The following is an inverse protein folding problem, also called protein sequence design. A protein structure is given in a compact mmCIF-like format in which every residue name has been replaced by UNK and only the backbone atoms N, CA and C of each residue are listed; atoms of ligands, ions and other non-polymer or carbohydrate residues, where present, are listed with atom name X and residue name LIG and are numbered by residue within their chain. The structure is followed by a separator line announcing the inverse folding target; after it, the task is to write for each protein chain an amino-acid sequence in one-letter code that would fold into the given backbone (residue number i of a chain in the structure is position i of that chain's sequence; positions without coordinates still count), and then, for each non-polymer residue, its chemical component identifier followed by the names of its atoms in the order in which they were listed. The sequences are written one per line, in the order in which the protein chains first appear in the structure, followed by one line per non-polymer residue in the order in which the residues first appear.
data_IF_431473509728
#
_entry.id   IF_431473509728
#
_cell.length_a   1.000
_cell.length_b   1.000
_cell.length_c   1.000
_cell.angle_alpha   90.00
_cell.angle_beta   90.00
_cell.angle_gamma   90.00
#
_symmetry.space_group_name_H-M   'P 1'
#
loop_
_entity.id
_entity.type
_entity.pdbx_description
1 polymer ?
#
# COMPACT_ATOMS: atom_id res chain seq x y z
N UNK A 1 0.56 -19.10 19.81
CA UNK A 1 0.53 -17.84 18.95
C UNK A 1 -1.53 -17.92 18.57
N UNK A 2 -1.90 -16.93 19.44
CA UNK A 2 -3.59 -16.67 19.11
C UNK A 2 -3.94 -16.91 17.75
N UNK A 3 -4.87 -18.03 17.51
CA UNK A 3 -5.77 -17.63 16.10
C UNK A 3 -6.14 -16.73 15.66
N UNK A 4 -6.38 -15.60 16.69
CA UNK A 4 -7.18 -14.30 16.42
C UNK A 4 -6.22 -13.85 15.50
N UNK A 5 -4.78 -13.75 15.64
CA UNK A 5 -3.57 -12.78 14.75
C UNK A 5 -3.88 -13.71 13.24
N UNK A 6 -3.78 -14.78 13.20
CA UNK A 6 -3.79 -15.18 11.71
C UNK A 6 -5.04 -14.85 10.99
N UNK A 7 -6.29 -14.73 11.87
CA UNK A 7 -7.34 -13.99 11.05
C UNK A 7 -7.07 -12.85 10.95
N UNK A 8 -6.75 -11.59 11.96
CA UNK A 8 -6.10 -10.26 11.45
C UNK A 8 -5.17 -10.52 10.18
N UNK A 9 -3.97 -11.13 10.20
CA UNK A 9 -3.17 -11.53 8.90
C UNK A 9 -3.98 -11.97 7.88
N UNK A 10 -5.18 -12.96 8.02
CA UNK A 10 -5.61 -13.25 6.74
C UNK A 10 -6.39 -12.13 5.97
N UNK A 11 -7.26 -11.56 7.04
CA UNK A 11 -7.73 -10.14 6.78
C UNK A 11 -7.01 -9.08 5.85
N UNK A 12 -5.59 -8.56 6.40
CA UNK A 12 -4.31 -7.90 6.02
C UNK A 12 -4.25 -8.56 4.25
N UNK A 13 -4.03 -10.15 3.99
CA UNK A 13 -3.99 -10.71 2.98
C UNK A 13 -4.87 -10.21 1.92
N UNK A 14 -6.31 -10.66 2.39
CA UNK A 14 -7.59 -10.34 1.44
C UNK A 14 -7.53 -8.61 1.23
N UNK A 15 -7.37 -7.59 2.22
CA UNK A 15 -7.36 -6.04 1.84
C UNK A 15 -6.42 -5.88 1.16
N UNK A 16 -5.05 -6.44 1.12
CA UNK A 16 -3.81 -5.94 0.29
C UNK A 16 -4.33 -6.76 -1.01
N UNK A 17 -4.81 -7.83 -1.48
CA UNK A 17 -5.25 -8.68 -2.33
C UNK A 17 -5.77 -7.73 -3.31
N UNK A 18 -6.91 -7.24 -2.60
CA UNK A 18 -8.00 -6.55 -3.66
C UNK A 18 -6.97 -4.87 -4.26
N UNK A 19 -6.14 -4.50 -2.96
CA UNK A 19 -5.88 -3.11 -3.39
C UNK A 19 -4.89 -3.34 -4.69
N UNK A 20 -3.57 -4.50 -4.37
CA UNK A 20 -2.64 -4.54 -5.69
C UNK A 20 -3.30 -5.34 -6.59
N UNK A 21 -4.17 -5.83 -6.54
CA UNK A 21 -4.70 -7.08 -8.07
C UNK A 21 -4.66 -6.52 -9.28
N UNK A 22 -5.28 -5.03 -8.88
CA UNK A 22 -6.24 -4.59 -10.27
C UNK A 22 -4.70 -4.60 -10.93
N UNK A 23 -3.59 -3.94 -10.62
CA UNK A 23 -2.55 -3.42 -11.37
C UNK A 23 -1.88 -4.53 -12.27
N UNK A 24 -2.03 -5.55 -11.70
CA UNK A 24 -1.89 -6.99 -12.83
C UNK A 24 -3.00 -7.15 -13.60
N UNK A 25 -4.07 -6.25 -13.37
CA UNK A 25 -5.54 -6.91 -14.77
C UNK A 25 -5.83 -5.66 -14.91
N UNK A 26 -4.79 -4.80 -14.92
CA UNK A 26 -5.11 -3.23 -15.90
C UNK A 26 -5.78 -3.39 -17.44
N UNK A 27 -5.06 -4.57 -18.39
CA UNK A 27 -5.09 -4.31 -19.66
C UNK A 27 -6.70 -5.15 -19.87
N UNK A 28 -7.18 -6.49 -18.77
CA UNK A 28 -7.57 -7.13 -19.00
C UNK A 28 -9.01 -6.15 -18.93
N UNK A 29 -9.11 -5.62 -17.54
CA UNK A 29 -10.18 -4.46 -17.22
C UNK A 29 -10.05 -3.62 -18.43
N UNK A 30 -9.28 -2.72 -18.68
CA UNK A 30 -9.47 -1.54 -19.73
C UNK A 30 -10.35 -2.15 -21.16
N UNK A 31 -10.09 -3.35 -21.45
CA UNK A 31 -10.11 -3.96 -22.62
C UNK A 31 -11.70 -4.51 -22.58
N UNK A 32 -12.49 -5.05 -21.56
CA UNK A 32 -13.59 -5.88 -21.44
C UNK A 32 -14.53 -4.54 -21.07
N UNK A 33 -14.19 -3.36 -20.18
CA UNK A 33 -15.25 -2.18 -20.04
C UNK A 33 -14.63 -0.90 -21.47
N UNK A 34 -13.97 -1.51 -22.16
CA UNK A 34 -13.63 -0.57 -23.65
C UNK A 34 -13.39 0.86 -22.91
N UNK A 35 -12.36 1.10 -21.73
CA UNK A 35 -11.60 1.96 -21.20
C UNK A 35 -10.33 2.13 -22.04
N UNK A 36 -9.58 3.48 -21.96
CA UNK A 36 -8.04 3.58 -22.17
C UNK A 36 -7.24 2.89 -20.75
N UNK A 37 -6.04 2.75 -21.21
CA UNK A 37 -5.35 2.41 -20.56
C UNK A 37 -4.98 3.19 -18.32
N UNK A 38 -5.32 4.39 -18.96
CA UNK A 38 -4.74 5.60 -18.39
C UNK A 38 -5.87 5.91 -17.70
N UNK A 39 -7.37 5.47 -18.19
CA UNK A 39 -8.92 5.65 -17.48
C UNK A 39 -9.04 4.71 -16.73
N UNK A 40 -8.41 3.19 -16.70
CA UNK A 40 -8.34 2.33 -15.98
C UNK A 40 -7.90 2.46 -14.83
N UNK A 41 -6.38 3.35 -15.05
CA UNK A 41 -5.70 3.92 -13.95
C UNK A 41 -6.55 4.63 -12.77
N UNK A 42 -7.18 5.24 -13.10
CA UNK A 42 -8.07 6.32 -12.11
C UNK A 42 -8.72 5.29 -10.95
N UNK A 43 -9.32 4.00 -11.31
CA UNK A 43 -9.84 3.22 -10.34
C UNK A 43 -8.84 2.43 -9.53
N UNK A 44 -7.33 2.75 -9.25
CA UNK A 44 -5.95 2.45 -8.58
C UNK A 44 -6.35 4.09 -8.33
N UNK A 45 -6.03 5.46 -8.36
CA UNK A 45 -6.22 6.74 -7.74
C UNK A 45 -7.32 6.59 -6.80
N UNK A 46 -8.86 5.94 -7.78
CA UNK A 46 -9.74 6.63 -6.78
C UNK A 46 -10.42 5.62 -5.76
N UNK A 47 -9.36 4.67 -5.43
CA UNK A 47 -9.31 3.41 -4.29
C UNK A 47 -8.85 4.39 -3.50
N UNK A 48 -7.16 4.70 -3.74
CA UNK A 48 -6.19 5.27 -2.76
C UNK A 48 -6.36 6.18 -1.93
N UNK A 49 -7.43 7.28 -2.92
CA UNK A 49 -7.96 8.79 -2.36
C UNK A 49 -9.06 8.39 -1.46
N UNK A 50 -9.89 7.36 -1.40
CA UNK A 50 -11.13 6.69 -1.00
C UNK A 50 -10.15 6.33 0.43
N UNK A 51 -9.13 5.79 0.76
CA UNK A 51 -8.54 4.77 2.04
C UNK A 51 -8.26 6.43 2.64
N UNK A 52 -7.37 7.47 1.36
CA UNK A 52 -6.80 8.51 2.62
C UNK A 52 -7.96 9.50 2.94
N UNK A 53 -8.98 9.35 2.38
CA UNK A 53 -10.36 10.43 2.67
C UNK A 53 -10.64 10.02 4.27
N UNK A 54 -11.23 8.09 3.79
CA UNK A 54 -12.20 7.28 4.57
C UNK A 54 -11.58 6.57 5.51
N UNK A 55 -10.68 6.54 5.82
CA UNK A 55 -9.33 6.17 6.74
C UNK A 55 -10.45 7.14 8.39
N UNK A 56 -9.78 8.46 8.36
CA UNK A 56 -10.30 8.81 9.43
C UNK A 56 -12.17 8.74 9.54
N UNK A 57 -12.94 9.21 8.56
CA UNK A 57 -14.26 9.12 8.64
C UNK A 57 -14.60 7.59 9.51
N UNK A 58 -14.48 6.63 8.76
CA UNK A 58 -14.35 5.42 9.47
C UNK A 58 -14.21 5.41 10.55
N UNK A 59 -12.49 5.71 11.37
CA UNK A 59 -12.24 5.91 12.53
C UNK A 59 -13.42 6.58 13.55
N UNK A 60 -13.39 7.88 13.16
CA UNK A 60 -14.66 8.32 13.98
C UNK A 60 -15.77 8.10 13.80
N UNK A 61 -16.62 7.17 12.66
CA UNK A 61 -17.70 6.69 12.43
C UNK A 61 -17.73 5.24 13.45
N UNK A 62 -17.09 4.39 13.74
CA UNK A 62 -16.47 3.15 14.44
C UNK A 62 -16.09 3.34 16.09
N UNK A 63 -15.95 5.04 16.27
CA UNK A 63 -14.81 5.40 17.32
C UNK A 63 -16.02 4.92 18.91
N UNK A 64 -17.53 4.89 18.41
CA UNK A 64 -18.34 4.47 19.34
C UNK A 64 -18.37 2.60 19.96
N UNK A 65 -18.14 2.08 18.80
CA UNK A 65 -18.16 0.55 18.30
C UNK A 65 -17.13 -0.62 19.64
N UNK A 66 -17.64 -1.44 20.01
CA UNK A 66 -16.06 -2.20 20.25
C UNK A 66 -15.92 -2.46 18.86
N UNK A 67 -14.58 -2.89 19.43
CA UNK A 67 -13.18 -2.83 18.67
C UNK A 67 -13.67 -4.20 17.85
N UNK A 68 -13.69 -5.62 18.16
CA UNK A 68 -14.64 -6.64 17.54
C UNK A 68 -15.52 -6.45 16.69
N UNK A 69 -16.50 -5.48 16.97
CA UNK A 69 -17.63 -5.13 15.85
C UNK A 69 -17.16 -3.80 15.16
N UNK A 70 -16.47 -3.02 15.59
CA UNK A 70 -15.98 -2.13 14.44
C UNK A 70 -14.94 -3.56 13.00
N UNK A 71 -14.26 -3.75 13.48
CA UNK A 71 -13.44 -4.98 12.54
C UNK A 71 -14.80 -5.64 11.89
N UNK A 72 -15.49 -6.14 12.64
CA UNK A 72 -16.62 -7.39 11.70
C UNK A 72 -17.07 -6.25 10.56
N UNK A 73 -17.55 -5.17 11.41
CA UNK A 73 -19.06 -3.82 10.38
C UNK A 73 -17.65 -3.41 8.84
N UNK A 74 -16.38 -3.21 9.33
CA UNK A 74 -15.79 -2.78 8.52
C UNK A 74 -15.11 -3.90 7.29
N UNK A 75 -15.62 -5.17 7.70
CA UNK A 75 -15.08 -6.48 6.97
C UNK A 75 -16.25 -6.55 6.13
N UNK A 76 -17.37 -6.21 6.74
CA UNK A 76 -19.01 -6.60 5.70
C UNK A 76 -18.49 -5.50 4.48
N UNK A 77 -18.33 -4.23 4.91
CA UNK A 77 -17.91 -3.02 4.09
C UNK A 77 -17.19 -3.87 2.71
N UNK A 78 -15.97 -4.32 3.33
CA UNK A 78 -14.63 -4.85 2.68
C UNK A 78 -15.46 -5.98 1.53
N UNK A 79 -16.44 -6.95 2.13
CA UNK A 79 -17.11 -8.38 1.37
C UNK A 79 -18.45 -7.66 0.00
N UNK A 80 -18.85 -6.22 0.72
CA UNK A 80 -19.70 -5.62 0.11
C UNK A 80 -19.36 -4.93 -1.52
N UNK A 81 -18.20 -4.48 -0.78
CA UNK A 81 -17.42 -3.57 -1.95
C UNK A 81 -16.54 -4.90 -3.03
N UNK A 82 -16.10 -6.00 -2.44
CA UNK A 82 -15.45 -7.05 -3.36
C UNK A 82 -16.41 -7.35 -4.13
N UNK A 83 -17.76 -7.90 -3.53
CA UNK A 83 -18.75 -8.15 -4.50
C UNK A 83 -19.44 -7.69 -5.49
N UNK A 84 -19.57 -6.03 -5.03
CA UNK A 84 -20.15 -4.95 -5.96
C UNK A 84 -19.34 -5.18 -7.50
N UNK A 85 -17.90 -5.17 -6.93
CA UNK A 85 -16.74 -5.56 -7.95
C UNK A 85 -16.81 -6.65 -8.87
N UNK A 86 -17.14 -7.58 -8.02
CA UNK A 86 -17.16 -8.83 -9.13
C UNK A 86 -18.75 -8.98 -9.92
N UNK A 87 -19.42 -8.20 -9.60
CA UNK A 87 -20.57 -8.12 -9.86
C UNK A 87 -20.62 -6.60 -11.28
N UNK A 88 -19.46 -5.93 -11.09
CA UNK A 88 -19.46 -4.75 -11.71
C UNK A 88 -19.98 -4.72 -13.77
N UNK A 89 -20.60 -4.22 -13.78
CA UNK A 89 -21.42 -4.12 -15.65
C UNK A 89 -20.68 -3.17 -16.59
N UNK A 90 -20.25 -2.00 -15.90
CA UNK A 90 -19.66 -0.90 -16.28
C UNK A 90 -18.80 -0.22 -15.08
N UNK A 91 -17.61 0.58 -15.94
CA UNK A 91 -16.91 1.60 -15.71
C UNK A 91 -16.80 2.27 -13.89
N UNK A 92 -18.14 2.78 -14.15
CA UNK A 92 -18.78 3.39 -12.98
C UNK A 92 -19.48 2.68 -11.58
N UNK A 93 -19.58 1.52 -12.26
CA UNK A 93 -20.24 0.87 -11.06
C UNK A 93 -18.67 -0.01 -10.41
N UNK A 94 -17.73 -0.28 -11.51
CA UNK A 94 -16.50 -0.54 -10.06
C UNK A 94 -16.12 0.32 -9.79
N UNK A 95 -15.83 1.67 -10.41
CA UNK A 95 -15.11 2.68 -9.59
C UNK A 95 -15.86 3.24 -8.10
N UNK A 96 -17.35 3.30 -8.09
CA UNK A 96 -18.08 2.72 -6.62
C UNK A 96 -17.66 1.66 -6.04
N UNK A 97 -17.50 0.49 -6.81
CA UNK A 97 -17.27 -0.61 -5.67
C UNK A 97 -16.00 -0.54 -4.96
N UNK A 98 -14.82 0.09 -5.85
CA UNK A 98 -13.51 0.58 -5.94
C UNK A 98 -13.62 1.34 -4.36
N UNK A 99 -14.27 2.43 -4.29
CA UNK A 99 -14.68 3.36 -3.27
C UNK A 99 -15.44 2.80 -2.43
N UNK A 100 -16.39 1.76 -2.27
CA UNK A 100 -17.03 1.07 -1.14
C UNK A 100 -15.88 0.34 -0.11
N UNK A 101 -15.21 -0.33 -1.11
CA UNK A 101 -14.18 -1.19 -0.41
C UNK A 101 -13.06 -0.46 0.27
N UNK A 102 -12.68 0.09 -0.48
CA UNK A 102 -11.23 1.49 0.29
C UNK A 102 -11.45 1.71 1.53
N UNK A 103 -13.24 1.79 1.92
CA UNK A 103 -13.41 2.73 3.07
C UNK A 103 -13.34 1.79 4.34
N UNK A 104 -12.81 0.65 4.29
CA UNK A 104 -12.56 -0.53 5.37
C UNK A 104 -10.61 -0.54 5.47
N UNK A 105 -10.03 0.51 4.77
CA UNK A 105 -8.80 -0.50 4.28
C UNK A 105 -8.30 0.19 5.85
N UNK A 106 -8.14 1.81 5.76
CA UNK A 106 -7.25 2.16 6.84
C UNK A 106 -7.66 1.93 8.17
N UNK A 107 -8.66 2.20 8.55
CA UNK A 107 -9.61 1.40 9.64
C UNK A 107 -9.36 0.65 10.47
N UNK A 108 -9.22 -0.43 9.21
CA UNK A 108 -9.17 -1.90 9.67
C UNK A 108 -7.51 -2.03 10.03
N UNK A 109 -6.50 -1.58 9.68
CA UNK A 109 -4.95 -1.57 9.99
C UNK A 109 -4.63 -0.97 11.00
N UNK A 110 -5.41 0.27 11.81
CA UNK A 110 -5.70 1.16 12.63
C UNK A 110 -6.24 0.51 13.75
N UNK A 111 -7.34 -0.11 13.52
CA UNK A 111 -8.23 -0.89 15.07
C UNK A 111 -7.21 -2.23 14.96
N UNK A 112 -7.10 -3.05 14.15
CA UNK A 112 -6.68 -4.00 13.85
C UNK A 112 -5.20 -4.11 14.91
N UNK A 113 -4.30 -3.26 14.67
CA UNK A 113 -2.84 -3.37 15.09
C UNK A 113 -2.94 -2.78 17.08
N UNK A 114 -4.10 -2.47 17.16
CA UNK A 114 -4.27 -2.60 18.75
C UNK A 114 -5.19 -3.54 19.19
N UNK A 115 -5.75 -4.67 18.15
CA UNK A 115 -6.55 -5.31 18.74
C UNK A 115 -5.39 -6.52 18.84
N UNK A 116 -4.51 -6.73 18.03
CA UNK A 116 -3.46 -7.69 17.42
C UNK A 116 -2.54 -7.51 18.89
N UNK A 117 -2.52 -5.90 19.14
CA UNK A 117 -0.91 -5.92 20.56
C UNK A 117 -1.99 -6.28 21.47
N UNK A 118 -3.06 -5.93 21.77
CA UNK A 118 -4.01 -6.41 22.84
C UNK A 118 -4.11 -8.09 23.20
N UNK A 119 -3.84 -8.45 22.05
CA UNK A 119 -4.35 -10.29 22.25
C UNK A 119 -2.96 -10.49 23.14
N UNK A 120 -2.07 -10.11 22.91
CA UNK A 120 -0.52 -10.73 23.79
C UNK A 120 0.13 -9.67 25.30
N UNK A 121 1.35 -10.62 25.25
CA UNK A 121 1.88 -9.70 26.63
C UNK A 121 3.09 -8.90 25.99
N UNK A 122 2.55 -7.32 26.92
CA UNK A 122 3.82 -6.54 26.20
C UNK A 122 5.20 -6.91 25.66
N UNK A 123 5.71 -7.84 26.14
CA UNK A 123 7.31 -7.81 24.96
C UNK A 123 6.58 -8.20 24.05
N UNK A 124 5.72 -8.92 23.43
CA UNK A 124 4.97 -9.44 22.07
C UNK A 124 4.44 -8.36 21.35
N UNK A 125 3.77 -7.53 21.96
CA UNK A 125 3.22 -6.38 21.13
C UNK A 125 3.32 -6.24 19.56
N UNK A 126 4.55 -5.83 19.42
CA UNK A 126 5.33 -5.49 18.13
C UNK A 126 5.43 -6.21 17.22
N UNK A 127 5.71 -7.93 18.00
CA UNK A 127 5.74 -9.30 16.99
C UNK A 127 4.02 -9.27 16.65
N UNK A 128 3.34 -9.20 17.13
CA UNK A 128 2.02 -9.19 16.94
C UNK A 128 1.13 -8.98 15.87
N UNK A 129 1.40 -7.17 15.89
CA UNK A 129 1.48 -6.38 15.03
C UNK A 129 1.75 -6.50 13.76
N UNK A 130 3.37 -6.82 14.04
CA UNK A 130 3.79 -7.50 12.71
C UNK A 130 3.27 -8.24 11.41
N UNK A 131 2.61 -9.99 12.53
CA UNK A 131 2.63 -10.77 12.13
C UNK A 131 1.08 -9.86 11.20
N UNK A 132 0.03 -9.78 12.17
CA UNK A 132 -0.98 -9.14 11.14
C UNK A 132 -0.51 -7.98 10.02
N UNK A 133 0.73 -7.78 9.62
CA UNK A 133 1.25 -6.74 8.39
C UNK A 133 1.53 -7.58 7.53
N UNK A 134 2.19 -9.30 8.28
CA UNK A 134 2.80 -9.83 7.10
C UNK A 134 1.63 -10.58 6.07
N UNK A 135 0.25 -10.51 6.48
CA UNK A 135 -0.84 -10.61 5.20
C UNK A 135 -0.82 -9.60 4.15
N UNK A 136 -0.52 -8.25 4.26
CA UNK A 136 -0.33 -7.58 3.60
C UNK A 136 1.37 -7.53 2.22
N UNK A 137 2.37 -8.64 3.19
CA UNK A 137 3.54 -9.05 2.35
C UNK A 137 3.11 -9.86 1.57
N UNK A 138 2.22 -11.32 2.16
CA UNK A 138 2.23 -12.30 1.45
C UNK A 138 1.00 -12.06 0.14
N UNK A 139 0.51 -11.16 0.39
CA UNK A 139 -0.93 -10.61 -0.91
C UNK A 139 0.04 -10.00 -2.01
N UNK A 140 1.06 -9.37 -1.70
CA UNK A 140 1.77 -8.75 -3.03
C UNK A 140 2.61 -10.03 -4.13
N UNK A 141 2.95 -11.24 -2.22
CA UNK A 141 4.01 -12.39 -3.20
C UNK A 141 2.78 -13.17 -3.81
N UNK A 142 1.99 -13.75 -3.17
CA UNK A 142 0.83 -14.33 -3.56
C UNK A 142 -0.62 -13.66 -4.45
N UNK A 143 -0.88 -13.15 -3.21
CA UNK A 143 -2.45 -12.54 -3.87
C UNK A 143 -2.58 -11.90 -4.62
N UNK A 144 -1.59 -11.10 -5.64
CA UNK A 144 -1.27 -10.30 -6.67
C UNK A 144 -1.07 -11.15 -7.99
N UNK A 145 0.13 -11.79 -7.87
CA UNK A 145 0.09 -13.26 -8.78
C UNK A 145 -0.87 -14.39 -8.97
N UNK A 146 -1.25 -14.60 -7.79
CA UNK A 146 -2.47 -15.82 -8.01
C UNK A 146 -4.16 -15.10 -8.59
N UNK A 147 -4.11 -13.79 -7.96
CA UNK A 147 -5.41 -12.91 -7.92
C UNK A 147 -5.47 -12.63 -10.00
N UNK A 148 -3.92 -12.20 -10.15
CA UNK A 148 -3.90 -12.31 -11.45
C UNK A 148 -4.01 -13.21 -12.33
N UNK A 149 -3.43 -14.61 -12.25
CA UNK A 149 -3.52 -15.71 -13.10
C UNK A 149 -5.20 -15.86 -12.99
N UNK A 150 -6.02 -15.94 -12.11
CA UNK A 150 -7.09 -16.08 -11.82
C UNK A 150 -8.20 -15.33 -12.56
N UNK A 151 -7.91 -14.06 -12.73
CA UNK A 151 -8.14 -12.80 -13.61
C UNK A 151 -8.07 -12.71 -15.22
N UNK A 152 -6.79 -13.62 -15.51
CA UNK A 152 -7.08 -13.97 -16.75
C UNK A 152 -7.43 -15.32 -16.86
N UNK A 153 -7.55 -16.39 -16.82
CA UNK A 153 -8.40 -17.44 -17.03
C UNK A 153 -9.73 -17.67 -16.77
N UNK A 154 -10.25 -16.53 -15.58
CA UNK A 154 -11.92 -16.70 -15.78
C UNK A 154 -12.28 -15.08 -16.00
N UNK A 155 -11.94 -13.95 -16.40
CA UNK A 155 -11.71 -13.22 -16.54
C UNK A 155 -11.94 -12.51 -14.87
N UNK A 156 -11.49 -10.87 -14.93
CA UNK A 156 -10.91 -10.10 -13.78
C UNK A 156 -12.18 -10.29 -12.63
N UNK A 157 -13.49 -10.31 -13.19
CA UNK A 157 -14.16 -10.20 -12.05
C UNK A 157 -14.26 -11.51 -11.29
N UNK A 158 -13.69 -13.03 -11.37
CA UNK A 158 -13.69 -13.76 -10.99
C UNK A 158 -11.94 -13.60 -9.74
N UNK A 159 -11.39 -12.84 -9.77
CA UNK A 159 -10.77 -12.19 -9.01
C UNK A 159 -11.44 -11.63 -7.76
N UNK A 160 -11.92 -10.56 -8.04
CA UNK A 160 -13.00 -10.35 -7.01
C UNK A 160 -13.70 -11.18 -6.14
N UNK A 161 -14.17 -11.83 -6.89
CA UNK A 161 -14.87 -13.09 -6.22
C UNK A 161 -14.45 -14.01 -5.14
N UNK A 162 -13.11 -14.25 -5.60
CA UNK A 162 -12.40 -15.16 -4.93
C UNK A 162 -12.11 -14.01 -3.54
N UNK A 163 -11.54 -12.90 -3.77
CA UNK A 163 -11.57 -11.90 -2.49
C UNK A 163 -12.75 -11.81 -1.81
N UNK A 164 -13.84 -12.39 -2.21
CA UNK A 164 -15.08 -11.66 -1.70
C UNK A 164 -15.43 -13.32 -0.71
N UNK A 165 -14.94 -14.05 -1.35
CA UNK A 165 -14.82 -15.89 -0.50
C UNK A 165 -14.11 -15.45 0.77
N UNK A 166 -12.36 -15.25 0.34
CA UNK A 166 -11.87 -14.99 1.59
C UNK A 166 -12.11 -13.84 2.58
N UNK A 167 -12.75 -13.12 2.26
CA UNK A 167 -13.73 -11.95 2.96
C UNK A 167 -14.28 -12.40 3.63
N UNK A 168 -15.49 -13.14 3.76
CA UNK A 168 -16.20 -14.36 4.15
C UNK A 168 -15.59 -15.16 5.14
N UNK A 169 -14.63 -15.60 4.81
CA UNK A 169 -14.20 -16.60 5.78
C UNK A 169 -13.20 -15.77 6.91
N UNK A 170 -12.58 -14.38 6.38
CA UNK A 170 -12.36 -13.79 7.70
C UNK A 170 -13.10 -13.25 8.63
N UNK A 171 -14.35 -12.72 8.10
CA UNK A 171 -15.43 -12.28 8.87
C UNK A 171 -15.83 -13.25 9.51
N UNK A 172 -16.33 -14.73 9.18
CA UNK A 172 -16.33 -15.51 10.19
C UNK A 172 -15.45 -15.96 11.18
N UNK A 173 -14.07 -16.24 10.95
CA UNK A 173 -13.01 -16.07 11.77
C UNK A 173 -13.04 -14.86 12.64
N UNK A 174 -13.60 -13.71 12.78
CA UNK A 174 -13.30 -12.44 13.77
C UNK A 174 -14.57 -12.73 14.63
N UNK A 175 -15.89 -13.46 13.73
CA UNK A 175 -16.55 -13.62 14.27
C UNK A 175 -16.64 -14.73 15.71
N UNK A 176 -15.66 -15.74 15.15
CA UNK A 176 -15.78 -16.88 16.03
C UNK A 176 -14.41 -16.77 17.18
N UNK A 177 -13.51 -16.44 16.74
CA UNK A 177 -12.24 -16.48 17.40
C UNK A 177 -11.90 -15.02 17.75
N UNK A 178 -12.47 -14.05 17.47
CA UNK A 178 -11.29 -12.97 18.08
C UNK A 178 -12.65 -12.67 19.23
N UNK A 179 -12.21 -12.45 20.70
CA UNK A 179 -12.60 -12.01 22.32
C UNK A 179 -13.36 -10.98 22.23
N UNK A 180 -14.14 -11.10 22.68
CA UNK A 180 -15.45 -9.80 22.78
C UNK A 180 -14.72 -8.82 23.97
N UNK A 181 -14.68 -7.71 23.19
CA UNK A 181 -13.66 -6.67 24.16
C UNK A 181 -14.45 -5.58 24.97
N UNK A 182 -14.00 -5.52 25.74
CA UNK A 182 -14.42 -4.03 27.08
C UNK A 182 -14.53 -2.96 26.03
N UNK A 183 -14.93 -1.74 26.67
CA UNK A 183 -15.19 -0.34 25.61
C UNK A 183 -13.70 0.33 25.68
N UNK A 184 -13.96 0.59 24.80
CA UNK A 184 -12.35 1.36 24.90
C UNK A 184 -12.06 2.71 25.24
N UNK A 185 -11.09 3.22 26.30
CA UNK A 185 -10.59 4.12 26.76
C UNK A 185 -10.35 4.83 25.64
N UNK A 186 -10.84 6.08 25.28
CA UNK A 186 -10.47 6.95 24.57
C UNK A 186 -9.52 7.97 25.35
N UNK A 187 -8.51 7.71 24.55
CA UNK A 187 -7.23 8.98 25.06
C UNK A 187 -7.62 10.16 24.19
N UNK A 188 -6.77 11.45 25.09
CA UNK A 188 -7.37 12.31 24.37
C UNK A 188 -7.05 13.29 23.06
N UNK A 189 -7.81 12.95 22.42
CA UNK A 189 -7.35 13.61 20.99
C UNK A 189 -7.16 14.63 21.16
N UNK A 190 -7.31 15.63 22.14
CA UNK A 190 -6.88 17.39 21.91
C UNK A 190 -5.25 16.78 22.28
N UNK A 191 -4.82 16.46 22.62
CA UNK A 191 -3.24 16.21 23.38
C UNK A 191 -2.45 15.70 21.47
N UNK A 192 -3.45 14.86 21.08
CA UNK A 192 -3.00 14.03 19.72
C UNK A 192 -2.70 15.21 18.78
N UNK A 193 -3.70 16.02 18.45
CA UNK A 193 -3.90 17.01 17.84
C UNK A 193 -2.56 17.87 17.66
N UNK A 194 -2.12 18.04 18.80
CA UNK A 194 -0.67 19.22 18.83
C UNK A 194 0.23 18.74 18.11
N UNK A 195 0.72 17.21 17.93
CA UNK A 195 1.56 16.67 17.51
C UNK A 195 1.13 17.42 16.02
N UNK A 196 0.46 17.57 14.75
CA UNK A 196 0.06 18.06 13.76
C UNK A 196 0.85 19.83 13.38
N UNK A 197 1.15 20.48 14.44
CA UNK A 197 1.53 21.72 14.28
C UNK A 197 3.23 21.20 14.07
N UNK A 198 3.73 20.46 14.33
CA UNK A 198 5.53 20.57 13.95
C UNK A 198 5.49 20.33 12.57
N UNK A 199 6.07 21.19 11.97
CA UNK A 199 6.51 21.05 10.33
C UNK A 199 7.08 20.23 10.03
N UNK A 200 8.49 20.02 10.68
CA UNK A 200 9.08 18.49 10.26
C UNK A 200 8.54 17.11 10.21
N UNK A 201 7.08 16.95 10.74
CA UNK A 201 6.21 15.66 10.54
C UNK A 201 5.54 15.93 9.47
N UNK A 202 5.26 17.05 8.49
CA UNK A 202 4.58 17.70 7.31
C UNK A 202 5.73 17.54 6.28
N UNK A 203 6.92 17.63 6.74
CA UNK A 203 7.98 17.54 5.88
C UNK A 203 8.56 16.11 5.59
N UNK A 204 8.67 15.35 6.65
CA UNK A 204 8.47 13.70 6.93
C UNK A 204 7.35 12.70 6.04
N UNK A 205 6.12 13.23 6.67
CA UNK A 205 4.48 12.48 5.45
C UNK A 205 5.29 13.46 4.18
N UNK A 206 5.69 14.36 3.84
CA UNK A 206 6.15 14.69 2.57
C UNK A 206 6.85 13.53 1.75
N UNK A 207 7.70 13.34 2.57
CA UNK A 207 8.31 11.93 1.84
C UNK A 207 8.25 11.16 1.54
N UNK A 208 6.79 10.89 2.58
CA UNK A 208 6.20 9.38 2.22
C UNK A 208 5.21 9.55 1.11
N UNK A 209 4.68 10.51 0.84
CA UNK A 209 3.70 10.96 -0.30
C UNK A 209 4.32 10.71 -1.82
N UNK A 210 5.82 11.82 -1.64
CA UNK A 210 6.44 11.12 -2.98
C UNK A 210 7.23 10.08 -2.83
N UNK A 211 7.66 8.90 -2.22
CA UNK A 211 7.85 7.71 -2.13
C UNK A 211 6.55 7.21 -2.49
N UNK A 212 5.47 6.97 -2.16
CA UNK A 212 4.46 6.30 -2.54
C UNK A 212 4.10 6.36 -3.83
N UNK A 213 4.31 7.93 -3.97
CA UNK A 213 3.98 8.71 -5.95
C UNK A 213 4.82 7.58 -7.06
N UNK A 214 6.44 7.87 -6.42
CA UNK A 214 7.28 7.10 -7.43
C UNK A 214 6.86 5.79 -7.67
N UNK A 215 6.54 4.72 -6.47
CA UNK A 215 6.56 3.78 -6.80
C UNK A 215 5.10 3.64 -7.79
N UNK A 216 3.66 4.24 -7.26
CA UNK A 216 2.75 3.40 -7.48
C UNK A 216 2.52 4.69 -9.28
N UNK A 217 3.31 5.61 -9.68
CA UNK A 217 3.50 5.83 -11.19
C UNK A 217 4.01 4.94 -11.96
N UNK A 218 5.25 3.60 -11.72
CA UNK A 218 5.27 2.73 -12.38
C UNK A 218 4.53 1.39 -12.26
N UNK A 219 4.43 1.08 -10.66
CA UNK A 219 3.52 0.06 -10.87
C UNK A 219 2.05 -0.15 -11.13
N UNK A 220 0.81 0.78 -11.49
CA UNK A 220 -0.10 0.94 -11.76
C UNK A 220 0.11 0.45 -12.85
N UNK A 221 1.09 0.95 -13.89
CA UNK A 221 0.99 0.41 -15.30
C UNK A 221 1.91 -0.72 -15.79
N UNK A 222 2.42 -1.55 -14.73
CA UNK A 222 3.49 -2.46 -15.01
C UNK A 222 3.23 -3.64 -15.96
N UNK A 223 1.63 -3.88 -15.83
CA UNK A 223 1.32 -5.00 -16.91
C UNK A 223 0.93 -4.41 -18.41
N UNK A 224 0.23 -3.08 -18.79
CA UNK A 224 0.29 -2.73 -19.61
C UNK A 224 2.13 -2.63 -20.10
N UNK A 225 3.07 -2.28 -19.80
CA UNK A 225 4.52 -2.03 -19.77
C UNK A 225 5.06 -3.33 -20.40
N UNK A 226 4.65 -4.18 -19.39
CA UNK A 226 5.04 -5.51 -19.46
C UNK A 226 4.50 -6.54 -21.20
N UNK A 227 3.44 -6.10 -21.18
CA UNK A 227 2.78 -6.68 -22.35
C UNK A 227 3.11 -5.80 -23.66
N UNK A 228 2.96 -4.92 -23.93
CA UNK A 228 2.97 -3.61 -24.79
C UNK A 228 4.24 -3.57 -25.59
N UNK A 229 5.58 -3.47 -24.16
CA UNK A 229 6.69 -3.06 -24.56
C UNK A 229 7.54 -4.32 -24.52
N UNK A 230 7.69 -4.90 -23.63
CA UNK A 230 8.26 -6.12 -23.31
C UNK A 230 7.81 -7.62 -24.33
N UNK A 231 6.92 -7.22 -24.44
CA UNK A 231 5.88 -8.32 -25.39
C UNK A 231 6.06 -9.76 -24.18
N UNK A 232 5.92 -9.09 -23.10
CA UNK A 232 5.26 -10.40 -22.16
C UNK A 232 3.93 -11.26 -21.94
N UNK A 233 3.99 -12.11 -22.09
CA UNK A 233 2.58 -12.80 -22.36
C UNK A 233 1.98 -13.06 -20.82
N UNK A 234 0.46 -12.72 -21.14
CA UNK A 234 -0.46 -12.63 -19.80
C UNK A 234 0.30 -13.56 -18.57
N UNK A 235 0.62 -15.04 -18.72
CA UNK A 235 1.33 -15.70 -17.22
C UNK A 235 2.19 -15.41 -17.67
N UNK A 236 3.43 -14.71 -18.37
CA UNK A 236 4.77 -14.10 -17.91
C UNK A 236 4.28 -13.42 -16.89
N UNK A 237 3.71 -12.04 -17.44
CA UNK A 237 3.36 -10.97 -16.32
C UNK A 237 2.78 -11.56 -14.99
N UNK A 238 2.41 -12.52 -14.70
CA UNK A 238 1.79 -13.43 -13.57
C UNK A 238 3.26 -13.56 -12.82
N UNK A 239 4.19 -14.05 -13.46
CA UNK A 239 5.21 -14.74 -12.61
C UNK A 239 6.53 -13.01 -12.67
N UNK A 240 5.93 -12.19 -13.78
CA UNK A 240 7.28 -11.35 -13.04
C UNK A 240 6.63 -10.39 -11.93
N UNK A 241 5.07 -10.24 -11.49
CA UNK A 241 4.43 -9.79 -10.40
C UNK A 241 4.86 -10.31 -9.37
N UNK A 242 5.15 -11.86 -9.41
CA UNK A 242 5.53 -12.99 -8.37
C UNK A 242 7.08 -12.55 -7.83
N UNK A 243 8.13 -12.41 -8.90
CA UNK A 243 8.95 -11.55 -8.80
C UNK A 243 9.39 -10.69 -8.16
N UNK A 244 8.35 -9.30 -8.99
CA UNK A 244 8.35 -8.16 -7.67
C UNK A 244 7.61 -8.60 -6.74
N UNK A 245 7.13 -9.15 -6.18
CA UNK A 245 6.52 -9.35 -4.24
C UNK A 245 7.48 -10.14 -4.01
N UNK A 246 8.72 -10.89 -4.02
CA UNK A 246 9.40 -11.66 -3.48
C UNK A 246 11.06 -10.54 -3.49
N UNK A 247 10.82 -9.50 -3.89
CA UNK A 247 11.77 -8.48 -4.62
C UNK A 247 11.19 -7.13 -3.21
N UNK A 248 10.00 -6.93 -2.65
CA UNK A 248 9.02 -6.25 -2.18
C UNK A 248 9.63 -6.79 -0.76
N UNK A 249 9.35 -7.96 -0.65
CA UNK A 249 9.65 -8.65 0.76
C UNK A 249 11.07 -8.62 1.36
N UNK A 250 12.13 -8.88 0.28
CA UNK A 250 12.96 -8.53 0.68
C UNK A 250 13.95 -7.39 1.22
N UNK A 251 13.17 -6.62 0.27
CA UNK A 251 13.55 -5.18 0.50
C UNK A 251 13.20 -4.77 1.81
N UNK A 252 11.87 -4.60 2.22
CA UNK A 252 11.33 -4.68 3.41
C UNK A 252 11.74 -4.85 4.66
N UNK A 253 12.06 -6.37 4.08
CA UNK A 253 13.43 -7.07 5.49
C UNK A 253 15.11 -5.96 5.46
N UNK A 254 15.79 -6.10 4.59
CA UNK A 254 16.80 -5.24 4.60
C UNK A 254 16.50 -3.96 5.08
N UNK A 255 15.41 -3.17 4.62
CA UNK A 255 15.01 -1.74 5.06
C UNK A 255 15.01 -1.77 6.21
N UNK A 256 14.16 -2.80 7.02
CA UNK A 256 14.66 -2.62 8.44
C UNK A 256 15.33 -2.10 9.12
N UNK A 257 16.72 -3.41 8.82
CA UNK A 257 18.03 -3.70 9.66
C UNK A 257 18.86 -2.19 8.78
N UNK A 258 18.80 -1.43 7.90
CA UNK A 258 19.47 -0.23 7.00
C UNK A 258 18.63 0.65 8.21
N UNK A 259 17.33 0.61 8.23
CA UNK A 259 16.72 2.10 9.31
C UNK A 259 17.51 1.85 10.70
N UNK A 260 17.18 0.91 10.93
CA UNK A 260 17.88 0.95 12.50
C UNK A 260 19.30 1.15 12.45
N UNK A 261 20.26 0.90 11.46
CA UNK A 261 21.55 1.55 11.29
C UNK A 261 21.61 3.08 11.00
N UNK A 262 21.39 3.52 10.16
CA UNK A 262 21.54 4.94 9.64
C UNK A 262 20.18 5.17 9.25
N UNK A 263 19.05 5.96 9.82
CA UNK A 263 17.80 6.18 9.11
C UNK A 263 17.75 7.18 7.99
N UNK A 264 18.66 8.35 8.06
CA UNK A 264 18.83 9.35 7.16
C UNK A 264 19.68 8.92 5.61
N UNK A 265 20.54 7.97 6.10
CA UNK A 265 21.45 7.35 4.88
C UNK A 265 20.49 6.34 4.10
N UNK A 266 19.59 5.85 4.83
CA UNK A 266 19.12 4.63 4.38
C UNK A 266 18.07 5.17 3.37
N UNK A 267 17.03 6.30 4.04
CA UNK A 267 16.29 6.81 2.92
C UNK A 267 16.68 7.52 1.91
N UNK A 268 17.94 8.26 1.97
CA UNK A 268 18.68 9.17 0.57
C UNK A 268 18.90 7.75 -0.14
N UNK A 269 19.86 6.70 0.04
CA UNK A 269 19.90 5.58 -0.98
C UNK A 269 19.16 4.63 -1.41
N UNK A 270 17.69 4.64 -0.75
CA UNK A 270 16.72 4.44 -1.31
C UNK A 270 16.04 5.11 -2.37
N UNK A 271 15.97 6.10 -2.48
CA UNK A 271 15.10 7.24 -3.44
C UNK A 271 16.45 7.41 -4.47
N UNK A 272 17.63 7.25 -4.00
CA UNK A 272 18.55 7.29 -5.85
C UNK A 272 18.70 5.67 -6.43
N UNK A 273 18.37 4.80 -5.26
CA UNK A 273 18.10 3.69 -5.63
C UNK A 273 17.33 2.98 -7.23
N UNK A 274 15.96 3.65 -6.16
CA UNK A 274 14.40 4.05 -6.82
C UNK A 274 14.67 4.72 -8.21
N UNK A 275 15.25 5.96 -8.12
CA UNK A 275 15.43 6.95 -9.30
C UNK A 275 16.23 5.98 -10.29
N UNK A 276 17.55 5.61 -10.00
CA UNK A 276 18.40 4.74 -10.84
C UNK A 276 17.29 3.69 -11.54
N UNK A 277 16.88 2.87 -10.54
CA UNK A 277 16.05 1.81 -11.43
C UNK A 277 15.03 1.93 -12.19
N UNK A 278 14.22 3.32 -11.46
CA UNK A 278 13.45 3.21 -12.52
C UNK A 278 13.75 4.10 -13.94
N UNK A 279 14.95 4.89 -14.01
CA UNK A 279 15.56 5.32 -15.00
C UNK A 279 16.13 4.02 -16.00
N UNK A 280 16.48 3.18 -15.70
CA UNK A 280 17.32 2.12 -15.93
C UNK A 280 16.18 1.34 -16.56
N UNK A 281 15.10 1.11 -15.62
CA UNK A 281 13.51 0.23 -16.47
C UNK A 281 13.15 0.87 -17.94
N UNK A 282 13.27 2.21 -18.10
CA UNK A 282 12.78 3.06 -19.17
C UNK A 282 13.00 2.51 -20.73
N UNK A 283 14.65 1.90 -20.41
CA UNK A 283 15.66 1.81 -21.40
C UNK A 283 15.32 0.13 -21.64
N UNK A 284 15.56 -0.71 -20.15
CA UNK A 284 15.64 -2.31 -20.08
C UNK A 284 14.15 -2.66 -20.66
N UNK A 285 13.15 -1.94 -20.17
CA UNK A 285 11.60 -2.65 -20.36
C UNK A 285 11.74 -3.24 -22.01
N UNK A 286 12.66 -2.83 -22.81
CA UNK A 286 12.69 -3.63 -23.89
C UNK A 286 12.81 -4.48 -24.02
N UNK A 287 13.62 -5.55 -22.83
CA UNK A 287 14.87 -7.10 -23.53
C UNK A 287 14.14 -7.49 -22.12
N UNK A 288 13.39 -8.55 -22.31
CA UNK A 288 12.89 -9.71 -20.88
C UNK A 288 13.91 -9.86 -20.17
N UNK A 289 14.81 -10.09 -20.05
CA UNK A 289 15.45 -10.87 -19.04
C UNK A 289 16.03 -9.50 -18.35
N UNK A 290 16.61 -8.20 -18.42
CA UNK A 290 16.98 -6.96 -18.48
C UNK A 290 16.11 -6.09 -17.28
N UNK A 291 14.48 -6.58 -18.00
CA UNK A 291 13.28 -5.56 -17.97
C UNK A 291 13.39 -6.57 -15.81
N UNK A 292 13.38 -7.78 -16.11
CA UNK A 292 13.04 -8.68 -14.81
C UNK A 292 13.79 -8.40 -13.86
N UNK A 293 15.66 -8.17 -13.91
CA UNK A 293 16.17 -8.03 -13.12
C UNK A 293 16.35 -6.40 -12.51
N UNK A 294 15.50 -5.93 -13.19
CA UNK A 294 15.59 -3.82 -13.26
C UNK A 294 14.12 -4.29 -12.42
N UNK A 295 13.44 -5.10 -12.20
CA UNK A 295 12.10 -4.95 -11.93
C UNK A 295 12.18 -5.37 -10.10
N UNK A 296 13.50 -6.31 -10.44
CA UNK A 296 13.78 -6.72 -8.76
C UNK A 296 14.24 -6.26 -8.11
N UNK A 297 15.21 -5.41 -8.61
CA UNK A 297 15.88 -4.73 -7.78
C UNK A 297 15.32 -3.25 -7.19
N UNK A 298 14.64 -2.77 -8.40
CA UNK A 298 13.26 -1.66 -7.96
C UNK A 298 12.41 -2.22 -6.99
N UNK A 299 11.95 -3.35 -7.03
CA UNK A 299 10.99 -3.58 -5.88
C UNK A 299 11.68 -4.02 -4.52
N UNK A 300 12.98 -4.17 -4.36
CA UNK A 300 13.51 -4.04 -3.72
C UNK A 300 14.34 -3.00 -3.14
N UNK A 301 14.50 -2.43 -4.13
CA UNK A 301 14.57 -0.36 -3.12
C UNK A 301 13.42 0.11 -2.93
N UNK A 302 12.84 0.11 -3.30
CA UNK A 302 10.94 0.68 -2.96
C UNK A 302 10.58 0.10 -1.47
N UNK A 303 10.41 -1.51 -1.45
CA UNK A 303 9.84 -1.80 -0.20
C UNK A 303 10.96 -1.57 0.72
N UNK A 304 12.13 -1.17 0.86
CA UNK A 304 13.19 -0.87 2.03
C UNK A 304 13.09 0.40 2.36
N UNK A 305 12.07 1.41 1.56
CA UNK A 305 11.90 2.52 2.16
C UNK A 305 10.79 2.75 2.89
N UNK A 306 9.83 1.62 2.98
CA UNK A 306 8.60 1.53 4.02
C UNK A 306 8.80 1.39 5.58
N UNK A 307 9.93 0.74 6.28
CA UNK A 307 10.00 0.76 7.56
C UNK A 307 11.38 2.27 7.87
N UNK A 308 11.77 2.90 7.01
CA UNK A 308 12.59 3.85 7.29
C UNK A 308 11.45 4.97 7.00
N UNK A 309 10.78 5.31 6.52
CA UNK A 309 9.40 5.92 6.28
C UNK A 309 8.67 5.94 7.44
N UNK A 310 8.41 5.06 7.95
CA UNK A 310 7.39 4.77 9.07
C UNK A 310 8.26 5.48 10.38
N UNK A 311 9.50 5.11 10.64
CA UNK A 311 10.24 5.37 11.97
C UNK A 311 10.70 7.08 11.57
N UNK A 312 10.43 7.06 10.40
CA UNK A 312 11.62 8.56 10.42
C UNK A 312 10.00 9.38 10.83
N UNK A 313 8.96 9.24 10.12
CA UNK A 313 7.90 9.78 10.77
C UNK A 313 7.34 9.75 12.16
N UNK A 314 7.16 8.86 13.04
CA UNK A 314 7.36 8.18 14.10
C UNK A 314 8.15 9.41 15.00
N UNK A 315 9.56 9.55 14.36
CA UNK A 315 10.39 10.08 15.40
C UNK A 315 9.76 11.74 15.45
N UNK A 316 9.02 12.36 14.37
CA UNK A 316 8.65 13.53 14.65
C UNK A 316 6.93 13.78 15.96
N UNK A 317 6.41 12.72 15.87
CA UNK A 317 5.62 12.21 16.70
C UNK A 317 5.87 11.44 17.79
N UNK A 318 6.43 11.50 18.77
CA UNK A 318 6.96 10.83 20.05
C UNK A 318 5.73 10.97 20.85
N UNK A 319 5.21 12.39 20.88
CA UNK A 319 3.77 12.21 21.62
C UNK A 319 2.68 11.54 21.07
N UNK A 320 2.40 11.38 20.32
CA UNK A 320 1.34 10.77 19.47
C UNK A 320 1.51 9.50 18.54
N UNK A 321 2.06 8.51 19.00
CA UNK A 321 3.16 7.91 17.79
C UNK A 321 1.45 7.14 17.08
N UNK A 322 0.18 6.88 17.48
CA UNK A 322 -0.93 6.49 16.82
C UNK A 322 -1.46 7.21 15.94
N UNK A 323 -1.62 8.17 16.22
CA UNK A 323 -1.91 9.22 15.07
C UNK A 323 -1.09 9.75 14.04
N UNK A 324 0.31 9.54 14.44
CA UNK A 324 1.18 9.89 13.16
C UNK A 324 1.45 8.62 12.14
N UNK A 325 1.05 7.45 12.87
CA UNK A 325 0.96 6.62 12.64
C UNK A 325 -0.20 6.65 11.37
N UNK A 326 -1.34 6.83 11.71
CA UNK A 326 -2.32 6.49 10.93
C UNK A 326 -2.00 8.19 9.73
N UNK A 327 -1.61 8.85 10.07
CA UNK A 327 -1.97 10.00 9.13
C UNK A 327 -0.58 9.43 8.06
N UNK A 328 0.58 8.66 8.69
CA UNK A 328 1.49 8.24 7.65
C UNK A 328 0.49 6.99 6.40
N UNK A 329 -0.31 6.53 7.15
CA UNK A 329 -0.69 5.35 6.15
C UNK A 329 -1.66 6.56 5.21
N UNK A 330 -2.27 7.56 5.52
CA UNK A 330 -3.05 8.33 5.07
C UNK A 330 -1.95 8.69 3.46
N UNK A 331 -0.68 9.68 3.92
CA UNK A 331 0.08 10.06 3.34
C UNK A 331 0.62 9.13 2.09
N UNK A 332 0.51 7.66 2.60
CA UNK A 332 0.91 6.73 1.34
C UNK A 332 0.04 6.55 0.56
N UNK A 333 -1.41 6.59 0.83
CA UNK A 333 -2.43 6.55 -0.25
C UNK A 333 -2.74 7.60 -0.84
N UNK A 334 -2.35 8.72 -0.51
CA UNK A 334 -2.46 9.96 -1.27
C UNK A 334 -0.99 10.09 -2.19
N UNK A 335 0.41 9.77 -1.76
CA UNK A 335 0.97 9.24 -2.62
C UNK A 335 0.83 7.89 -3.94
N UNK A 336 0.31 6.88 -3.37
CA UNK A 336 -0.46 6.21 -3.93
C UNK A 336 -1.40 6.58 -5.39
N UNK A 337 -2.40 7.64 -4.90
CA UNK A 337 -3.04 8.29 -5.56
C UNK A 337 -2.54 9.25 -6.81
N UNK A 338 -1.58 9.76 -6.05
CA UNK A 338 -0.70 10.66 -6.80
C UNK A 338 -0.11 9.80 -8.41
N UNK A 339 0.79 8.82 -7.83
CA UNK A 339 1.37 8.07 -8.69
C UNK A 339 0.84 7.59 -9.45
N UNK A 340 -0.40 7.16 -9.30
CA UNK A 340 -1.36 6.48 -10.45
C UNK A 340 -1.62 7.31 -11.34
N UNK A 341 -2.18 8.87 -10.62
CA UNK A 341 -3.00 9.71 -11.86
C UNK A 341 -1.77 9.89 -12.64
N UNK A 342 -0.29 10.44 -12.05
CA UNK A 342 0.97 10.97 -13.23
C UNK A 342 1.52 9.97 -13.69
N UNK A 343 1.35 8.63 -13.70
CA UNK A 343 1.79 7.73 -14.28
C UNK A 343 0.53 7.80 -15.66
N UNK A 344 -0.59 7.98 -15.35
CA UNK A 344 -1.90 8.12 -16.33
C UNK A 344 -1.31 9.19 -17.30
N UNK A 345 -1.13 10.63 -17.14
CA UNK A 345 -0.89 11.95 -17.13
C UNK A 345 0.56 11.54 -18.53
N UNK A 346 0.88 10.90 -18.30
CA UNK A 346 2.33 10.40 -19.65
C UNK A 346 1.65 9.90 -20.44
N UNK A 347 0.67 8.97 -19.95
CA UNK A 347 0.39 8.11 -21.23
C UNK A 347 -1.04 9.21 -22.10
N UNK A 348 -1.75 9.80 -21.36
CA UNK A 348 -2.60 10.72 -22.25
C UNK A 348 -2.23 11.51 -23.06
N UNK A 349 -0.65 12.25 -22.06
CA UNK A 349 -0.16 13.31 -23.26
C UNK A 349 0.56 12.94 -24.25
N UNK A 350 0.32 11.05 -24.71
CA UNK A 350 0.46 10.79 -25.93
C UNK A 350 1.86 10.13 -26.10
N UNK A 351 2.96 10.20 -24.37
CA UNK A 351 3.98 9.47 -24.32
C UNK A 351 3.90 7.93 -24.58
N UNK A 352 4.77 7.33 -25.19
CA UNK A 352 5.64 5.84 -24.96
C UNK A 352 5.19 5.46 -23.35
N UNK A 353 4.72 4.80 -23.19
CA UNK A 353 4.87 3.89 -22.21
C UNK A 353 6.20 3.79 -21.14
N UNK A 354 7.20 3.77 -21.75
CA UNK A 354 8.66 3.67 -21.41
C UNK A 354 8.80 5.15 -20.73
N UNK A 355 8.49 6.45 -21.10
CA UNK A 355 8.48 7.28 -20.01
C UNK A 355 7.62 7.10 -19.07
N UNK A 356 6.97 6.62 -18.48
CA UNK A 356 6.60 6.56 -17.54
C UNK A 356 7.27 6.03 -16.08
N UNK A 357 8.25 5.17 -16.05
CA UNK A 357 9.53 5.14 -15.42
C UNK A 357 10.28 6.29 -14.99
N UNK A 358 10.53 7.18 -15.75
CA UNK A 358 10.73 8.32 -16.20
C UNK A 358 9.98 9.34 -14.84
N UNK A 359 8.96 9.00 -14.89
CA UNK A 359 7.80 9.85 -14.29
C UNK A 359 7.90 9.76 -12.94
N UNK A 360 8.03 8.47 -12.09
CA UNK A 360 8.52 7.34 -11.73
C UNK A 360 9.25 8.12 -10.88
N UNK A 361 10.66 7.78 -11.51
CA UNK A 361 12.01 8.63 -10.77
C UNK A 361 12.09 9.50 -10.53
N UNK A 362 11.59 11.24 -11.20
CA UNK A 362 11.13 12.72 -11.08
C UNK A 362 10.45 12.43 -9.63
N UNK A 363 9.74 11.79 -9.33
CA UNK A 363 9.17 11.24 -7.88
C UNK A 363 9.99 11.20 -6.84
N UNK A 364 10.64 10.28 -7.08
CA UNK A 364 11.94 9.70 -6.36
C UNK A 364 12.81 10.49 -6.38
N UNK A 365 12.87 11.60 -7.00
CA UNK A 365 14.10 12.60 -6.88
C UNK A 365 13.34 14.23 -6.19
N UNK A 366 12.05 14.14 -6.02
CA UNK A 366 11.94 14.94 -5.32
C UNK A 366 11.75 14.81 -3.59
N UNK A 367 11.40 13.03 -3.74
CA UNK A 367 11.37 12.90 -2.18
C UNK A 367 12.50 12.51 -1.97
N UNK A 368 13.60 12.11 -2.24
CA UNK A 368 14.95 12.62 -2.12
C UNK A 368 15.24 14.43 -1.73
N UNK A 369 14.99 14.95 -2.43
CA UNK A 369 14.86 16.29 -1.81
C UNK A 369 14.05 16.70 -0.62
N UNK A 370 13.09 16.58 -0.40
CA UNK A 370 11.97 16.11 0.65
C UNK A 370 13.03 15.88 1.93
N UNK A 371 13.64 14.68 1.90
CA UNK A 371 14.53 13.85 2.71
C UNK A 371 15.47 14.85 3.04
N UNK A 372 16.87 15.31 2.01
CA UNK A 372 17.63 16.09 2.49
C UNK A 372 17.06 17.36 3.59
N UNK A 373 15.73 17.94 2.93
CA UNK A 373 15.20 18.75 3.47
C UNK A 373 14.95 18.96 4.60
N UNK A 374 14.34 17.67 5.07
CA UNK A 374 14.46 17.18 6.71
C UNK A 374 15.02 16.76 7.42
N UNK A 375 16.49 16.12 7.14
CA UNK A 375 17.42 15.90 7.38
C UNK A 375 18.65 17.14 7.92
N UNK A 376 18.26 18.23 6.74
CA UNK A 376 19.38 19.65 7.51
C UNK A 376 18.51 20.41 8.43
N UNK A 377 17.29 20.33 8.44
CA UNK A 377 16.17 20.90 9.45
C UNK A 377 17.14 20.51 10.92
N UNK A 378 17.12 21.33 11.66
CA UNK A 378 17.53 21.21 13.09
C UNK A 378 16.69 20.51 13.88
N UNK A 379 14.88 20.35 13.83
CA UNK A 379 13.75 19.24 14.04
C UNK A 379 14.54 18.01 13.86
N UNK A 380 14.64 17.80 12.30
CA UNK A 380 15.36 16.72 11.75
C UNK A 380 16.34 15.97 12.02
N UNK A 381 17.22 16.73 12.28
CA UNK A 381 18.90 16.30 12.86
C UNK A 381 18.23 15.24 14.01
N UNK A 382 17.59 15.64 15.51
CA UNK A 382 17.39 15.30 16.16
C UNK A 382 16.58 14.14 16.56
N UNK A 383 15.15 14.05 15.12
CA UNK A 383 14.53 12.65 14.97
C UNK A 383 15.16 11.45 14.28
N UNK A 384 16.45 12.12 13.58
CA UNK A 384 17.20 11.06 12.75
C UNK A 384 18.33 10.54 13.51
N UNK A 385 19.03 10.89 14.49
CA UNK A 385 19.98 10.44 15.08
C UNK A 385 19.60 9.25 15.83
N UNK A 386 20.44 8.74 15.85
CA UNK A 386 20.16 7.02 16.60
C UNK A 386 19.74 7.38 18.18
N UNK A 387 18.63 6.53 18.76
CA UNK A 387 18.51 6.29 19.98
C UNK A 387 20.07 6.28 20.84
N UNK A 388 20.66 6.80 21.28
CA UNK A 388 21.86 6.43 22.11
C UNK A 388 21.23 5.28 23.52
#
# INVERSE_FOLDING_TARGET
MPLALLVLALSSFAIGTTEFVIMGLLPEVAADLSVSIPQAGWLVTGYALAVAIGAPVMAISTAKLKRRTALIALMAFFIAGNLLCALASDYWVLMIARVVTALCHGAFFGIGSVVAAGLVAEDRKARAVALMFTGLTLANVLGVPLGTAIGQAYGWRATFGVVTVIGIVTILGLIAILPRDKQQENGSILREIAALRNGGLWLALSTTVFFAASMFALFTYIAPLLRDVTGVSPEGVTWTLFLIGLGLTIGNLVGGKLADWRLGATLAGVFAAIAITSIAFSYTSRFFIPAEITLFLWAMASFAAVPALQVGVVGFGKDAPNLVSTINIGAFNTGNALGAWVGGLVIDAGFDLTRVPLAAALMALIGLGATALTYLSARGRAALAPAE
#
